data_IF_964762223651
#
_entry.id   IF_964762223651
#
_cell.length_a   1.000
_cell.length_b   1.000
_cell.length_c   1.000
_cell.angle_alpha   90.00
_cell.angle_beta   90.00
_cell.angle_gamma   90.00
#
_symmetry.space_group_name_H-M   'P 1'
#
loop_
_entity.id
_entity.type
_entity.pdbx_description
1 polymer ?
#
# COMPACT_ATOMS: atom_id res chain seq x y z
N UNK A 1 -64.13 54.62 47.92
CA UNK A 1 -64.00 53.86 46.90
C UNK A 1 -62.97 53.07 46.07
N UNK A 2 -63.09 51.50 46.01
CA UNK A 2 -62.69 50.34 45.64
C UNK A 2 -60.44 50.43 45.78
N UNK A 3 -60.38 49.12 46.93
CA UNK A 3 -60.09 47.99 46.81
C UNK A 3 -59.55 47.72 45.36
N UNK A 4 -58.26 46.67 45.67
CA UNK A 4 -57.74 45.58 46.10
C UNK A 4 -56.17 44.79 45.63
N UNK A 5 -55.95 44.79 46.79
CA UNK A 5 -54.59 43.69 47.11
C UNK A 5 -53.47 43.36 46.09
N UNK A 6 -52.27 43.18 46.07
CA UNK A 6 -51.85 42.14 47.30
C UNK A 6 -50.47 42.78 47.60
N UNK A 7 -49.53 42.70 48.70
CA UNK A 7 -48.87 41.98 49.65
C UNK A 7 -47.55 41.06 48.39
N UNK A 8 -46.36 41.20 49.51
CA UNK A 8 -46.03 41.28 50.96
C UNK A 8 -44.30 40.89 51.17
N UNK A 9 -44.15 41.91 51.64
CA UNK A 9 -42.56 41.84 52.37
C UNK A 9 -41.45 40.76 52.03
N UNK A 10 -40.25 41.04 51.92
CA UNK A 10 -39.19 41.13 53.64
C UNK A 10 -38.16 41.50 53.00
N UNK A 11 -37.19 42.67 53.80
CA UNK A 11 -36.00 42.58 54.72
C UNK A 11 -34.64 41.94 53.64
N UNK A 12 -33.47 42.30 53.92
CA UNK A 12 -32.37 43.33 54.31
C UNK A 12 -31.31 43.30 53.78
N UNK A 13 -30.36 44.35 53.46
CA UNK A 13 -28.88 44.55 53.63
C UNK A 13 -28.11 43.80 54.07
N UNK A 14 -26.61 43.30 53.91
CA UNK A 14 -25.89 43.51 53.01
C UNK A 14 -23.95 43.09 52.84
N UNK A 15 -23.51 43.24 51.74
CA UNK A 15 -21.65 43.16 52.15
C UNK A 15 -21.13 41.77 51.92
N UNK A 16 -20.65 42.14 50.63
CA UNK A 16 -19.42 41.81 50.22
C UNK A 16 -18.30 40.82 50.84
N UNK A 17 -17.90 40.06 49.71
CA UNK A 17 -16.68 39.26 49.47
C UNK A 17 -16.23 38.61 48.69
N UNK A 18 -15.14 38.70 47.61
CA UNK A 18 -15.03 38.00 46.29
C UNK A 18 -13.84 36.89 47.04
N UNK A 19 -14.37 36.04 46.66
CA UNK A 19 -13.24 34.53 46.88
C UNK A 19 -13.71 33.61 46.14
N UNK A 20 -12.71 33.31 44.81
CA UNK A 20 -12.98 32.38 43.66
C UNK A 20 -13.67 31.12 44.10
N UNK A 21 -14.86 30.96 43.13
CA UNK A 21 -15.42 28.89 43.19
C UNK A 21 -15.02 28.70 42.03
N UNK A 22 -13.53 27.77 43.08
CA UNK A 22 -13.79 26.39 42.98
C UNK A 22 -14.57 25.59 43.40
N UNK A 23 -15.00 25.20 42.44
CA UNK A 23 -16.53 24.26 41.77
C UNK A 23 -15.83 23.34 42.50
N UNK A 24 -15.37 22.20 42.95
CA UNK A 24 -15.23 20.98 43.11
C UNK A 24 -16.25 20.43 42.62
N UNK A 25 -16.44 19.78 41.56
CA UNK A 25 -17.84 18.75 41.32
C UNK A 25 -18.04 17.45 42.11
N UNK A 26 -19.00 17.22 42.16
CA UNK A 26 -19.56 16.24 42.27
C UNK A 26 -19.34 14.87 42.11
N UNK A 27 -19.06 14.05 43.20
CA UNK A 27 -18.78 12.65 43.26
C UNK A 27 -19.67 12.01 42.52
N UNK A 28 -20.20 11.89 41.81
CA UNK A 28 -21.56 10.86 40.81
C UNK A 28 -20.93 9.70 40.53
N UNK A 29 -21.59 8.61 40.40
CA UNK A 29 -20.73 7.50 39.61
C UNK A 29 -20.81 7.74 38.25
N UNK A 30 -19.62 7.61 37.60
CA UNK A 30 -18.89 7.69 36.50
C UNK A 30 -19.38 6.72 35.41
N UNK A 31 -19.28 6.59 34.12
CA UNK A 31 -19.17 5.62 33.12
C UNK A 31 -18.25 4.37 34.06
N UNK A 32 -16.83 4.79 34.23
CA UNK A 32 -15.89 4.25 34.37
C UNK A 32 -16.21 3.46 35.61
N UNK A 33 -16.64 4.24 36.76
CA UNK A 33 -17.46 3.00 37.85
C UNK A 33 -18.54 1.98 37.66
N UNK A 34 -19.49 2.52 36.63
CA UNK A 34 -20.46 1.47 36.01
C UNK A 34 -19.68 0.19 35.30
N UNK A 35 -18.71 0.54 34.51
CA UNK A 35 -17.47 -0.60 34.37
C UNK A 35 -17.14 -1.57 35.11
N UNK A 36 -16.54 -0.64 36.16
CA UNK A 36 -15.21 -1.81 36.91
C UNK A 36 -16.18 -2.22 38.95
N UNK A 37 -17.21 -1.31 38.82
CA UNK A 37 -17.72 -1.60 40.32
C UNK A 37 -19.03 -2.32 40.48
N UNK A 38 -19.27 -3.35 41.18
CA UNK A 38 -20.34 -3.79 41.28
C UNK A 38 -21.29 -3.03 41.73
N UNK A 39 -22.65 -2.82 41.71
CA UNK A 39 -23.81 -2.35 41.78
C UNK A 39 -24.01 -2.10 43.33
N UNK A 40 -23.36 -2.82 44.84
CA UNK A 40 -23.22 -2.61 45.52
C UNK A 40 -22.10 -1.45 46.06
N UNK A 41 -20.91 -1.91 45.07
CA UNK A 41 -20.05 -0.60 45.60
C UNK A 41 -20.67 0.63 44.93
N UNK A 42 -21.47 0.91 43.77
CA UNK A 42 -21.90 2.33 42.84
C UNK A 42 -23.08 2.71 43.83
N UNK A 43 -23.63 1.80 44.84
CA UNK A 43 -24.78 2.84 45.83
C UNK A 43 -24.35 3.14 46.76
N UNK A 44 -22.53 2.78 46.94
CA UNK A 44 -21.96 3.67 47.98
C UNK A 44 -21.13 4.49 47.63
N UNK A 45 -20.82 5.00 46.80
CA UNK A 45 -20.40 5.70 45.72
C UNK A 45 -21.48 6.75 45.85
N UNK A 46 -22.51 6.55 45.08
CA UNK A 46 -23.83 7.61 45.15
C UNK A 46 -24.33 7.92 46.31
N UNK A 47 -24.36 7.20 47.34
CA UNK A 47 -24.08 7.49 48.94
C UNK A 47 -23.31 9.03 49.06
N UNK A 48 -21.80 8.48 48.48
CA UNK A 48 -21.10 9.23 49.35
C UNK A 48 -21.22 10.80 48.57
N UNK A 49 -21.96 11.03 47.14
CA UNK A 49 -22.31 11.99 46.24
C UNK A 49 -23.41 12.66 47.38
N UNK A 50 -24.22 12.14 47.88
CA UNK A 50 -25.17 12.62 48.03
C UNK A 50 -25.16 13.29 49.62
N UNK A 51 -23.97 12.70 50.01
CA UNK A 51 -23.61 13.57 51.39
C UNK A 51 -22.59 14.54 51.26
N UNK A 52 -22.13 14.55 50.00
CA UNK A 52 -20.96 15.73 49.49
C UNK A 52 -21.79 16.77 49.04
N UNK A 53 -23.14 16.45 48.64
CA UNK A 53 -24.01 17.27 48.10
C UNK A 53 -24.59 18.31 49.29
N UNK A 54 -25.00 17.19 50.40
CA UNK A 54 -25.93 18.16 51.23
C UNK A 54 -24.65 19.08 52.04
N UNK A 55 -23.27 18.88 52.64
CA UNK A 55 -22.33 19.16 52.59
C UNK A 55 -22.10 20.67 52.05
N UNK A 56 -21.59 20.14 50.76
CA UNK A 56 -21.78 21.59 50.13
C UNK A 56 -22.72 22.41 50.10
N UNK A 57 -24.10 22.09 50.41
CA UNK A 57 -25.17 23.48 50.53
C UNK A 57 -25.08 23.49 51.92
N UNK A 58 -24.42 23.10 53.25
CA UNK A 58 -24.30 23.35 54.34
C UNK A 58 -23.21 24.29 54.16
N UNK A 59 -22.15 24.37 53.48
CA UNK A 59 -20.75 24.95 53.54
C UNK A 59 -19.32 24.02 54.21
N UNK A 60 -20.20 23.05 54.53
CA UNK A 60 -19.19 21.80 55.30
C UNK A 60 -18.29 21.24 54.48
N UNK A 61 -17.11 22.21 54.92
CA UNK A 61 -15.95 21.41 54.27
C UNK A 61 -15.40 19.96 54.87
N UNK A 62 -15.42 19.83 55.46
CA UNK A 62 -14.66 18.49 56.40
C UNK A 62 -15.80 17.66 55.92
N UNK A 63 -17.14 17.94 56.20
CA UNK A 63 -18.20 16.48 55.59
C UNK A 63 -18.21 16.48 53.79
N UNK A 64 -17.99 17.65 53.28
CA UNK A 64 -17.26 17.32 51.76
C UNK A 64 -15.80 16.48 51.22
N UNK A 65 -14.88 16.62 52.15
CA UNK A 65 -13.77 15.58 52.26
C UNK A 65 -14.23 14.08 52.89
N UNK A 66 -15.03 14.33 53.65
CA UNK A 66 -15.32 12.85 53.98
C UNK A 66 -15.93 12.44 53.15
N UNK A 67 -16.86 13.10 52.42
CA UNK A 67 -17.74 12.29 51.62
C UNK A 67 -17.07 12.01 50.22
N UNK A 68 -15.65 12.32 49.87
CA UNK A 68 -14.55 12.41 48.76
C UNK A 68 -13.96 11.18 49.48
N UNK A 69 -13.57 11.34 50.57
CA UNK A 69 -12.65 9.88 51.20
C UNK A 69 -13.93 8.87 50.72
N UNK A 70 -14.81 8.44 51.61
CA UNK A 70 -16.00 7.49 51.64
C UNK A 70 -16.00 7.08 50.04
N UNK A 71 -15.66 7.76 49.19
CA UNK A 71 -15.90 7.33 47.65
C UNK A 71 -14.41 6.73 47.09
N UNK A 72 -13.32 7.67 47.50
CA UNK A 72 -12.30 7.02 46.94
C UNK A 72 -11.67 5.68 47.43
N UNK A 73 -12.45 5.30 48.72
CA UNK A 73 -12.25 4.07 49.74
C UNK A 73 -12.97 3.17 49.02
N UNK A 74 -14.25 3.16 48.07
CA UNK A 74 -14.97 2.28 47.30
C UNK A 74 -13.68 1.73 45.67
N UNK A 75 -13.02 2.92 45.47
CA UNK A 75 -12.38 3.18 44.24
C UNK A 75 -10.93 2.44 44.25
N UNK A 76 -10.70 2.10 45.48
CA UNK A 76 -9.14 1.76 45.60
C UNK A 76 -9.31 0.35 45.62
N UNK A 77 -10.47 -0.41 46.01
CA UNK A 77 -10.62 -1.66 46.03
C UNK A 77 -10.57 -2.02 44.89
N UNK A 78 -10.66 -1.47 44.02
CA UNK A 78 -10.91 -1.65 42.34
C UNK A 78 -8.99 -1.63 41.39
N UNK A 79 -8.52 -0.75 42.51
CA UNK A 79 -7.16 -0.42 41.84
C UNK A 79 -6.79 0.88 41.02
N UNK A 80 -7.74 1.57 41.58
CA UNK A 80 -8.06 3.18 40.96
C UNK A 80 -8.75 4.46 41.99
N UNK A 81 -8.34 5.45 41.53
CA UNK A 81 -9.00 6.60 42.29
C UNK A 81 -10.00 7.56 41.76
N UNK A 82 -10.21 8.21 41.92
CA UNK A 82 -11.84 9.08 41.09
C UNK A 82 -11.24 10.38 41.42
N UNK A 83 -9.83 11.15 41.38
CA UNK A 83 -9.28 12.21 41.46
C UNK A 83 -10.41 13.39 42.65
N UNK A 84 -9.94 14.45 42.56
CA UNK A 84 -10.68 15.11 43.58
C UNK A 84 -12.15 15.59 43.43
N UNK A 85 -12.48 15.77 42.19
CA UNK A 85 -13.60 16.12 41.59
C UNK A 85 -14.63 14.30 41.17
N UNK A 86 -14.00 13.15 41.60
CA UNK A 86 -14.49 11.96 40.81
C UNK A 86 -14.58 11.62 39.41
N UNK A 87 -14.20 12.60 38.27
CA UNK A 87 -14.09 12.64 37.06
C UNK A 87 -12.82 11.96 36.15
N UNK A 88 -11.49 11.86 37.51
CA UNK A 88 -10.22 11.63 36.80
C UNK A 88 -10.05 9.56 37.08
N UNK A 89 -9.72 8.48 36.65
CA UNK A 89 -9.79 7.68 36.96
C UNK A 89 -8.44 7.11 37.01
N UNK A 90 -7.43 7.40 37.85
CA UNK A 90 -6.26 6.89 37.80
C UNK A 90 -6.00 5.04 38.31
N UNK A 91 -5.64 4.10 37.18
CA UNK A 91 -5.21 3.35 37.77
C UNK A 91 -3.93 3.51 38.69
N UNK A 92 -3.69 2.58 39.69
CA UNK A 92 -2.38 2.14 40.85
C UNK A 92 -1.99 1.09 40.02
N UNK A 93 -0.49 2.04 39.47
CA UNK A 93 0.27 1.00 39.18
C UNK A 93 0.93 0.56 40.05
N UNK A 94 0.76 -1.13 39.77
CA UNK A 94 1.16 -1.68 41.08
C UNK A 94 2.51 -1.94 41.72
N UNK A 95 3.18 -0.88 42.05
CA UNK A 95 4.61 -0.70 41.91
C UNK A 95 4.77 0.29 43.85
N UNK A 96 4.74 -0.73 44.84
CA UNK A 96 4.78 -0.26 45.99
C UNK A 96 5.24 1.07 46.22
N UNK A 97 5.27 2.06 46.98
CA UNK A 97 5.07 3.30 47.64
C UNK A 97 4.56 3.75 48.62
N UNK A 98 4.20 2.96 49.74
CA UNK A 98 3.73 3.27 50.94
C UNK A 98 4.66 4.95 51.19
N UNK A 99 3.82 6.25 51.03
CA UNK A 99 4.31 7.87 51.68
C UNK A 99 3.55 8.47 52.32
N UNK A 100 3.56 7.48 53.59
CA UNK A 100 2.62 8.34 54.41
C UNK A 100 3.44 9.67 54.94
N UNK A 101 2.47 10.67 54.84
CA UNK A 101 2.75 12.01 55.77
C UNK A 101 3.36 13.41 55.46
N UNK A 102 2.74 14.52 55.17
CA UNK A 102 3.02 15.91 55.22
C UNK A 102 2.57 16.57 54.33
N UNK A 103 1.90 17.54 55.02
CA UNK A 103 1.19 18.49 54.07
C UNK A 103 2.15 19.22 52.87
N UNK A 104 1.77 20.20 52.28
CA UNK A 104 2.60 21.12 51.75
C UNK A 104 1.81 21.48 49.90
N UNK A 105 1.12 22.73 49.57
CA UNK A 105 0.22 22.84 48.56
C UNK A 105 1.34 22.45 47.34
N UNK A 106 1.07 21.60 46.75
CA UNK A 106 1.56 21.77 45.35
C UNK A 106 0.82 21.19 44.45
N UNK A 107 0.14 22.01 43.19
CA UNK A 107 -0.86 21.38 42.37
C UNK A 107 0.17 20.68 41.59
N UNK A 108 -0.51 19.19 41.58
CA UNK A 108 -0.22 18.68 40.57
C UNK A 108 -0.42 18.63 39.10
N UNK A 109 -0.18 19.49 38.69
CA UNK A 109 -0.65 19.84 37.44
C UNK A 109 -0.39 18.30 36.34
N UNK A 110 -1.13 17.21 35.98
CA UNK A 110 -1.47 16.27 35.07
C UNK A 110 -1.78 17.01 33.91
N UNK A 111 -0.83 17.08 33.07
CA UNK A 111 -1.15 17.81 31.69
C UNK A 111 -2.00 16.69 30.94
N UNK A 112 -2.88 17.71 30.16
CA UNK A 112 -3.72 16.63 29.27
C UNK A 112 -3.40 15.78 28.63
N UNK A 113 -4.30 14.63 28.33
CA UNK A 113 -3.80 13.17 28.21
C UNK A 113 -3.50 13.68 26.06
N UNK A 114 -2.59 13.59 25.71
CA UNK A 114 -2.36 13.62 24.34
C UNK A 114 -2.97 13.06 23.31
N UNK A 115 -4.01 13.86 22.71
CA UNK A 115 -5.00 13.88 21.61
C UNK A 115 -4.03 12.57 20.66
N UNK A 116 -4.32 11.56 19.92
CA UNK A 116 -3.71 10.90 19.44
C UNK A 116 -4.71 10.28 17.95
N UNK A 117 -4.14 10.31 16.71
CA UNK A 117 -5.17 9.88 15.60
C UNK A 117 -4.11 8.49 15.18
N UNK A 118 -4.56 7.87 14.39
CA UNK A 118 -4.65 6.38 13.79
C UNK A 118 -4.41 6.65 12.14
N UNK A 119 -2.99 6.34 12.14
CA UNK A 119 -2.84 6.54 10.51
C UNK A 119 -2.92 4.59 10.38
N UNK A 120 -3.73 3.95 9.21
CA UNK A 120 -4.05 2.55 8.84
C UNK A 120 -2.53 2.67 7.30
N UNK A 121 -1.79 2.01 7.37
CA UNK A 121 -0.92 1.77 6.04
C UNK A 121 -1.31 0.05 5.95
N UNK A 122 -1.54 -0.01 4.14
CA UNK A 122 -1.59 -1.18 3.36
C UNK A 122 -0.51 -1.32 2.21
N UNK A 123 -0.12 -2.62 2.05
CA UNK A 123 0.10 -2.78 1.06
C UNK A 123 -0.18 -3.85 0.05
N UNK A 124 -0.31 -3.55 -0.85
CA UNK A 124 -0.28 -4.66 -1.91
C UNK A 124 0.24 -6.15 -2.08
N UNK A 125 0.65 -6.73 -2.94
CA UNK A 125 1.50 -8.14 -3.77
C UNK A 125 1.97 -7.31 -4.09
N UNK A 126 3.83 -7.37 -4.35
CA UNK A 126 4.86 -7.11 -5.19
C UNK A 126 5.32 -5.75 -4.49
N UNK A 127 5.39 -5.45 -3.14
CA UNK A 127 6.08 -4.93 -2.45
C UNK A 127 5.92 -4.18 -0.90
N UNK A 128 5.94 -3.29 -0.45
CA UNK A 128 5.99 -3.27 1.30
C UNK A 128 5.46 -1.43 1.06
N UNK A 129 4.88 -1.47 2.47
CA UNK A 129 4.89 0.07 3.22
C UNK A 129 5.49 -0.15 4.54
N UNK A 130 6.17 0.80 5.08
CA UNK A 130 6.67 0.86 6.37
C UNK A 130 6.84 2.06 6.84
N UNK A 131 6.14 2.33 8.16
CA UNK A 131 5.05 1.59 8.71
C UNK A 131 4.40 0.67 8.60
N UNK A 132 3.96 -0.59 8.60
CA UNK A 132 2.87 -1.38 7.81
C UNK A 132 1.31 -1.48 9.36
N UNK A 133 0.47 -1.50 8.56
CA UNK A 133 -0.42 -1.29 9.70
C UNK A 133 -0.79 0.06 10.44
N UNK A 134 -1.46 -0.50 11.81
CA UNK A 134 -1.89 1.05 12.14
C UNK A 134 -0.67 1.97 13.37
N UNK A 135 -0.70 3.12 12.64
CA UNK A 135 0.44 3.58 13.74
C UNK A 135 -0.17 4.93 14.18
N UNK A 136 -0.11 5.01 15.72
CA UNK A 136 -0.56 6.06 16.14
C UNK A 136 0.02 7.33 16.32
N UNK A 137 0.03 8.27 16.17
CA UNK A 137 0.36 9.79 15.89
C UNK A 137 -0.23 10.73 16.72
N UNK A 138 0.48 11.67 17.74
CA UNK A 138 0.13 12.62 18.50
C UNK A 138 -0.48 13.89 17.47
N UNK A 139 -1.46 14.12 17.95
CA UNK A 139 -1.64 15.31 17.16
C UNK A 139 -0.68 16.54 16.75
N UNK A 140 -0.89 17.31 16.01
CA UNK A 140 0.41 17.97 15.02
C UNK A 140 1.17 17.61 14.86
N UNK A 141 1.96 16.31 15.36
CA UNK A 141 3.28 15.66 14.60
C UNK A 141 2.95 14.91 12.94
N UNK A 142 3.97 14.74 13.10
CA UNK A 142 4.21 14.70 11.86
C UNK A 142 4.91 12.97 11.55
N UNK A 143 4.47 11.99 9.94
CA UNK A 143 4.50 10.87 9.91
C UNK A 143 5.37 10.39 8.41
N UNK A 144 5.98 9.72 8.58
CA UNK A 144 6.65 9.65 7.22
C UNK A 144 6.29 7.78 7.22
N UNK A 145 6.30 7.56 6.17
CA UNK A 145 6.30 6.46 5.06
C UNK A 145 7.04 6.21 4.14
N UNK A 146 7.71 5.15 4.11
CA UNK A 146 8.32 4.65 3.08
C UNK A 146 8.04 3.50 2.36
N UNK A 147 7.87 3.48 0.93
CA UNK A 147 7.44 2.28 -0.03
C UNK A 147 8.08 1.69 -0.92
N UNK A 148 8.61 0.60 -0.85
CA UNK A 148 9.75 -0.21 -1.68
C UNK A 148 9.16 -1.40 -2.29
N UNK A 149 8.92 -1.72 -3.94
CA UNK A 149 9.07 -2.42 -4.65
C UNK A 149 9.74 -3.49 -4.65
N UNK A 150 9.39 -5.20 -4.88
CA UNK A 150 10.14 -5.82 -4.61
C UNK A 150 10.60 -5.67 -5.85
N UNK A 151 11.55 -6.68 -5.93
CA UNK A 151 12.43 -7.15 -7.51
C UNK A 151 11.56 -8.01 -8.46
N UNK A 152 11.41 -7.47 -9.25
CA UNK A 152 10.69 -7.81 -10.83
C UNK A 152 9.86 -6.58 -10.87
N UNK A 153 9.07 -5.75 -9.61
CA UNK A 153 7.59 -4.90 -9.20
C UNK A 153 8.40 -3.83 -9.70
N UNK A 154 7.12 -2.81 -10.01
CA UNK A 154 7.46 -1.38 -9.62
C UNK A 154 5.98 -0.74 -8.56
N UNK A 155 6.59 0.51 -8.03
CA UNK A 155 4.99 1.25 -7.21
C UNK A 155 4.11 2.11 -8.49
N UNK A 156 2.88 0.79 -8.83
CA UNK A 156 1.76 1.04 -8.98
C UNK A 156 1.19 2.45 -9.33
N UNK A 157 0.85 3.13 -7.40
CA UNK A 157 0.12 4.09 -7.36
C UNK A 157 0.11 3.93 -5.70
N UNK A 158 0.35 4.59 -5.21
CA UNK A 158 -0.13 5.38 -3.85
C UNK A 158 -1.12 6.10 -3.47
N UNK A 159 -2.46 5.75 -2.78
CA UNK A 159 -3.39 6.17 -2.50
C UNK A 159 -3.28 7.06 -0.70
N UNK A 160 -3.76 8.50 -0.54
CA UNK A 160 -3.85 8.52 0.73
C UNK A 160 -5.44 8.83 0.74
N UNK A 161 -5.76 8.50 1.82
CA UNK A 161 -7.82 8.58 1.55
C UNK A 161 -8.40 8.90 0.95
N UNK A 162 -8.18 7.71 0.27
CA UNK A 162 -8.49 7.11 -1.20
C UNK A 162 -8.25 7.80 -2.44
N UNK A 163 -7.32 9.13 -2.12
CA UNK A 163 -6.96 9.40 -3.29
C UNK A 163 -5.57 8.82 -3.67
N UNK A 164 -5.72 8.93 -5.08
CA UNK A 164 -4.34 9.00 -6.22
C UNK A 164 -3.51 10.28 -6.08
N UNK A 165 -1.86 9.52 -5.18
CA UNK A 165 -0.65 10.21 -5.62
C UNK A 165 0.04 9.91 -6.32
N UNK A 166 0.22 9.09 -7.00
CA UNK A 166 0.81 8.22 -8.37
C UNK A 166 1.94 7.82 -7.68
N UNK A 167 2.70 7.15 -8.81
CA UNK A 167 3.86 6.09 -8.26
C UNK A 167 4.66 6.94 -7.31
N UNK A 168 4.72 6.96 -6.19
CA UNK A 168 5.83 7.81 -4.97
C UNK A 168 6.93 6.78 -3.56
N UNK A 169 7.51 6.91 -3.55
CA UNK A 169 8.62 6.01 -2.84
C UNK A 169 8.16 6.37 -1.03
N UNK A 170 7.83 7.38 -1.10
CA UNK A 170 8.15 8.18 0.18
C UNK A 170 6.48 9.28 0.46
N UNK A 171 5.76 9.01 1.46
CA UNK A 171 5.35 10.25 1.95
C UNK A 171 4.52 10.28 3.45
N UNK A 172 4.93 11.60 3.63
CA UNK A 172 5.04 12.46 4.61
C UNK A 172 3.58 12.88 5.14
N UNK A 173 2.91 12.45 6.14
CA UNK A 173 1.37 13.17 6.81
C UNK A 173 2.26 14.41 7.45
N UNK A 174 1.89 15.48 7.22
CA UNK A 174 2.56 16.68 7.90
C UNK A 174 1.39 17.37 9.22
N UNK A 175 1.58 17.60 10.09
CA UNK A 175 0.47 18.12 11.33
C UNK A 175 -0.74 17.33 11.20
N UNK A 176 -0.83 16.42 11.61
CA UNK A 176 -1.63 14.67 11.81
C UNK A 176 -3.27 15.72 12.65
N UNK A 177 -4.37 15.82 12.41
CA UNK A 177 -5.46 16.01 13.32
C UNK A 177 -6.59 15.67 12.93
N UNK A 178 -6.16 14.61 12.35
CA UNK A 178 -7.50 13.65 12.24
C UNK A 178 -6.73 12.11 11.57
N UNK A 179 -7.54 11.03 11.80
CA UNK A 179 -7.67 9.70 11.01
C UNK A 179 -7.11 9.96 9.76
N UNK A 180 -6.13 9.07 9.32
CA UNK A 180 -5.93 8.93 7.64
C UNK A 180 -5.21 7.48 7.68
N UNK A 181 -5.63 7.06 6.03
CA UNK A 181 -5.24 5.88 5.46
C UNK A 181 -4.10 6.11 4.25
N UNK A 182 -3.09 5.51 4.12
CA UNK A 182 -2.55 5.13 2.84
C UNK A 182 -2.15 3.77 2.58
N UNK A 183 -2.36 3.64 1.04
CA UNK A 183 -2.17 1.86 0.43
C UNK A 183 -1.29 2.36 -0.36
N UNK A 184 -0.59 1.18 -0.63
CA UNK A 184 0.45 0.82 -1.97
C UNK A 184 -0.13 0.03 -2.59
N UNK A 185 0.11 0.21 -4.19
CA UNK A 185 -0.13 -1.09 -4.79
C UNK A 185 1.00 -1.27 -6.03
N UNK A 186 1.33 -2.12 -6.62
CA UNK A 186 2.27 -2.52 -7.37
C UNK A 186 2.22 -3.33 -8.68
N UNK A 187 2.81 -3.04 -9.90
CA UNK A 187 2.81 -3.82 -11.17
C UNK A 187 3.84 -4.22 -11.41
N UNK A 188 3.85 -5.59 -12.45
CA UNK A 188 5.17 -6.10 -13.21
C UNK A 188 6.10 -5.13 -13.75
N UNK A 189 7.21 -5.05 -13.28
CA UNK A 189 8.31 -4.27 -14.16
C UNK A 189 8.62 -5.11 -15.57
N UNK A 190 8.62 -6.27 -15.60
CA UNK A 190 8.76 -7.46 -16.82
C UNK A 190 9.02 -6.50 -18.03
N UNK A 191 9.63 -6.50 -19.07
CA UNK A 191 9.63 -5.88 -20.02
C UNK A 191 10.53 -7.14 -20.89
N UNK A 192 9.53 -6.75 -22.46
CA UNK A 192 10.08 -7.55 -23.83
C UNK A 192 10.37 -6.74 -24.81
N UNK A 193 11.34 -6.68 -25.67
CA UNK A 193 11.20 -5.93 -26.67
C UNK A 193 12.53 -6.68 -27.64
N UNK A 194 11.80 -6.13 -28.89
CA UNK A 194 12.61 -6.76 -30.52
C UNK A 194 13.78 -6.12 -30.89
N UNK A 195 14.87 -6.30 -31.10
CA UNK A 195 15.88 -5.45 -32.18
C UNK A 195 15.08 -5.24 -33.67
N UNK A 196 16.32 -4.92 -34.15
CA UNK A 196 16.06 -5.06 -36.15
C UNK A 196 16.21 -6.51 -36.01
N UNK A 197 15.29 -6.93 -36.94
CA UNK A 197 15.44 -7.93 -37.59
C UNK A 197 16.24 -8.11 -38.90
N UNK A 198 17.04 -9.37 -38.98
CA UNK A 198 17.91 -9.40 -40.23
C UNK A 198 17.56 -10.62 -40.89
N UNK A 199 17.64 -10.61 -42.43
CA UNK A 199 17.70 -12.04 -43.10
C UNK A 199 19.23 -11.83 -43.52
N UNK A 200 20.02 -12.82 -44.09
CA UNK A 200 20.65 -13.72 -44.66
C UNK A 200 20.36 -14.32 -45.68
N UNK A 201 21.70 -14.29 -46.46
CA UNK A 201 21.61 -15.27 -47.86
C UNK A 201 22.12 -16.44 -47.87
N UNK A 202 22.37 -17.35 -46.11
CA UNK A 202 22.82 -18.65 -45.80
C UNK A 202 24.57 -18.62 -46.15
N UNK A 203 25.24 -17.36 -46.82
CA UNK A 203 26.23 -17.11 -45.94
C UNK A 203 26.88 -16.30 -45.30
N UNK A 204 27.74 -16.09 -44.76
CA UNK A 204 27.85 -15.17 -43.15
C UNK A 204 27.05 -13.82 -43.60
N UNK A 205 26.24 -13.37 -44.54
CA UNK A 205 26.21 -11.97 -45.15
C UNK A 205 24.33 -11.60 -45.03
N UNK A 206 24.18 -10.37 -45.06
CA UNK A 206 23.15 -9.86 -45.10
C UNK A 206 22.42 -9.67 -46.20
N UNK A 207 21.23 -10.22 -46.67
CA UNK A 207 20.40 -10.47 -47.87
C UNK A 207 21.10 -8.90 -48.82
N UNK A 208 21.40 -8.77 -49.68
CA UNK A 208 21.89 -7.66 -50.61
C UNK A 208 20.41 -7.33 -51.06
N UNK A 209 20.09 -6.15 -50.20
CA UNK A 209 18.54 -5.75 -51.13
C UNK A 209 17.47 -6.31 -50.66
N UNK A 210 17.27 -7.57 -49.98
CA UNK A 210 16.15 -8.16 -49.60
C UNK A 210 15.63 -8.93 -51.06
N UNK A 211 16.62 -9.56 -52.10
CA UNK A 211 16.61 -10.14 -52.89
C UNK A 211 16.78 -11.28 -53.05
N UNK A 212 16.39 -12.34 -53.03
CA UNK A 212 16.79 -14.28 -53.45
C UNK A 212 16.07 -14.56 -54.44
N UNK A 213 16.91 -16.07 -54.55
CA UNK A 213 16.13 -17.29 -55.57
C UNK A 213 14.95 -18.00 -55.02
N UNK A 214 14.42 -18.50 -55.13
CA UNK A 214 13.95 -20.03 -54.81
C UNK A 214 14.73 -21.49 -55.03
N UNK A 215 14.58 -21.64 -54.22
CA UNK A 215 15.50 -22.99 -53.58
C UNK A 215 16.83 -22.71 -52.90
N UNK A 216 17.25 -21.44 -53.05
CA UNK A 216 18.08 -20.75 -51.74
C UNK A 216 17.68 -20.59 -50.55
N UNK A 217 18.89 -21.09 -49.08
CA UNK A 217 18.38 -21.24 -47.83
C UNK A 217 18.53 -19.27 -47.68
N UNK A 218 18.04 -19.40 -46.45
CA UNK A 218 17.84 -18.08 -45.59
C UNK A 218 18.20 -18.10 -44.29
N UNK A 219 18.99 -17.15 -43.51
CA UNK A 219 19.35 -16.96 -42.23
C UNK A 219 18.67 -15.82 -41.99
N UNK A 220 17.99 -15.91 -40.39
CA UNK A 220 17.46 -14.82 -39.48
C UNK A 220 18.63 -14.63 -38.15
N UNK A 221 18.32 -13.58 -38.27
CA UNK A 221 18.75 -12.85 -36.71
C UNK A 221 18.24 -11.75 -36.30
N UNK A 222 17.41 -12.02 -35.01
CA UNK A 222 16.61 -11.42 -34.19
C UNK A 222 16.93 -11.42 -32.76
N UNK A 223 17.28 -10.01 -32.14
CA UNK A 223 18.05 -9.66 -31.11
C UNK A 223 16.87 -9.61 -30.60
N UNK A 224 16.60 -10.09 -29.05
CA UNK A 224 15.56 -10.45 -27.98
C UNK A 224 16.36 -9.64 -26.41
N UNK A 225 15.77 -8.40 -26.24
CA UNK A 225 16.25 -8.36 -24.79
C UNK A 225 15.13 -8.37 -24.12
N UNK A 226 14.97 -8.62 -22.87
CA UNK A 226 14.40 -9.23 -21.68
C UNK A 226 14.94 -8.58 -20.32
N UNK A 227 13.56 -8.68 -19.38
CA UNK A 227 14.13 -8.15 -18.23
C UNK A 227 12.81 -8.88 -17.25
N UNK A 228 12.99 -9.76 -16.34
CA UNK A 228 12.20 -10.11 -15.40
C UNK A 228 10.83 -11.05 -16.16
N UNK A 229 11.32 -11.49 -17.22
CA UNK A 229 10.37 -12.37 -17.82
C UNK A 229 10.95 -13.72 -17.76
N UNK A 230 10.30 -15.46 -17.76
CA UNK A 230 10.73 -16.56 -18.01
C UNK A 230 10.23 -17.25 -19.53
N UNK A 231 10.77 -18.33 -19.90
CA UNK A 231 10.21 -18.97 -20.80
C UNK A 231 10.34 -18.38 -22.29
N UNK A 232 11.02 -17.02 -22.86
CA UNK A 232 11.32 -16.72 -23.99
C UNK A 232 10.91 -17.62 -24.99
N UNK A 233 9.77 -17.21 -25.59
CA UNK A 233 10.31 -18.56 -27.32
C UNK A 233 9.96 -17.23 -28.38
N UNK A 234 10.43 -17.71 -29.44
CA UNK A 234 10.52 -16.92 -31.09
C UNK A 234 10.27 -17.89 -31.67
N UNK A 235 9.36 -17.76 -32.12
CA UNK A 235 8.90 -18.34 -34.07
C UNK A 235 9.00 -17.35 -34.76
N UNK A 236 9.32 -17.69 -36.27
CA UNK A 236 9.14 -17.11 -37.43
C UNK A 236 7.93 -17.54 -38.09
N UNK A 237 7.22 -16.97 -38.53
CA UNK A 237 5.82 -17.19 -39.24
C UNK A 237 6.37 -16.62 -40.82
N UNK A 238 5.96 -17.74 -41.77
CA UNK A 238 6.06 -17.49 -43.19
C UNK A 238 5.03 -18.17 -44.34
N UNK A 239 5.12 -17.38 -45.47
CA UNK A 239 3.72 -18.38 -46.39
C UNK A 239 4.39 -18.23 -48.04
N UNK A 240 5.82 -19.19 -48.37
CA UNK A 240 6.05 -18.90 -49.40
C UNK A 240 5.10 -20.23 -50.57
N UNK A 241 4.83 -20.89 -50.20
CA UNK A 241 3.98 -22.03 -51.27
C UNK A 241 2.94 -22.39 -50.28
N UNK A 242 2.91 -22.66 -48.75
CA UNK A 242 1.90 -22.97 -47.33
C UNK A 242 2.56 -21.74 -46.79
N UNK A 243 1.22 -21.73 -45.35
CA UNK A 243 1.89 -21.25 -44.21
C UNK A 243 2.87 -21.99 -43.42
N UNK A 244 3.83 -21.89 -42.82
CA UNK A 244 4.92 -22.15 -42.05
C UNK A 244 5.29 -22.04 -40.78
N UNK A 245 5.39 -22.50 -39.81
CA UNK A 245 5.67 -21.42 -38.82
C UNK A 245 6.85 -22.64 -37.87
N UNK A 246 8.37 -21.78 -37.75
CA UNK A 246 9.67 -22.80 -37.28
C UNK A 246 9.65 -21.79 -35.68
N UNK A 247 10.32 -22.25 -35.25
CA UNK A 247 10.73 -22.04 -33.71
C UNK A 247 12.26 -21.83 -34.03
N UNK A 248 12.47 -20.54 -33.49
CA UNK A 248 13.76 -20.11 -33.62
C UNK A 248 14.85 -20.50 -31.68
N UNK A 249 16.24 -20.21 -32.30
CA UNK A 249 16.45 -20.71 -31.16
C UNK A 249 17.84 -19.93 -30.91
N UNK A 250 18.19 -19.79 -29.13
CA UNK A 250 18.59 -18.80 -29.29
C UNK A 250 20.50 -18.99 -28.79
N UNK A 251 21.18 -17.99 -29.86
CA UNK A 251 22.27 -17.98 -30.03
C UNK A 251 23.34 -16.85 -29.39
N UNK A 252 23.62 -17.08 -28.41
CA UNK A 252 25.05 -15.73 -28.30
C UNK A 252 23.63 -14.35 -28.09
N UNK A 253 22.22 -14.72 -27.63
CA UNK A 253 21.57 -13.35 -27.33
C UNK A 253 20.92 -13.27 -28.61
N UNK A 254 21.02 -13.91 -29.49
CA UNK A 254 20.57 -13.54 -30.91
C UNK A 254 19.48 -14.79 -31.38
N UNK A 255 18.24 -14.73 -31.77
CA UNK A 255 17.16 -15.91 -32.14
C UNK A 255 17.74 -15.87 -33.09
N UNK A 256 17.75 -17.03 -33.78
CA UNK A 256 18.33 -17.57 -35.09
C UNK A 256 17.03 -18.46 -35.39
N UNK A 257 17.38 -19.38 -36.87
CA UNK A 257 17.09 -20.40 -37.41
C UNK A 257 17.64 -21.60 -37.15
N UNK A 258 16.79 -22.92 -36.17
CA UNK A 258 17.17 -24.02 -35.78
C UNK A 258 18.28 -24.74 -36.60
N UNK A 259 19.30 -25.48 -36.17
CA UNK A 259 19.76 -26.28 -36.89
C UNK A 259 19.02 -27.65 -37.25
N UNK A 260 18.83 -28.06 -38.66
CA UNK A 260 17.86 -29.34 -39.18
C UNK A 260 18.66 -30.24 -39.65
N UNK A 261 18.32 -31.76 -39.96
CA UNK A 261 18.61 -32.43 -40.33
C UNK A 261 18.46 -32.36 -41.83
N UNK A 262 17.53 -31.08 -42.36
CA UNK A 262 17.58 -31.03 -43.57
C UNK A 262 18.56 -29.89 -44.08
N UNK A 263 19.37 -29.41 -42.93
CA UNK A 263 20.64 -28.49 -43.34
C UNK A 263 21.87 -28.95 -43.45
N UNK A 264 22.85 -28.40 -44.20
CA UNK A 264 24.31 -28.84 -44.28
C UNK A 264 24.59 -29.08 -43.07
N UNK A 265 25.61 -29.53 -42.36
CA UNK A 265 25.92 -29.45 -41.12
C UNK A 265 26.12 -28.30 -40.85
N UNK A 266 25.71 -27.99 -39.50
CA UNK A 266 25.56 -26.69 -38.98
C UNK A 266 25.53 -25.48 -39.69
N UNK A 267 24.66 -25.28 -40.72
CA UNK A 267 23.91 -24.16 -40.94
C UNK A 267 22.35 -24.48 -40.10
N UNK A 268 22.46 -22.50 -40.27
CA UNK A 268 21.13 -22.13 -39.24
C UNK A 268 20.33 -21.53 -40.20
N UNK A 269 19.79 -21.88 -41.00
CA UNK A 269 18.42 -21.44 -42.23
C UNK A 269 17.42 -22.31 -42.37
N UNK A 270 16.71 -21.77 -43.30
CA UNK A 270 15.34 -22.43 -44.19
C UNK A 270 15.36 -22.43 -45.60
N UNK A 271 15.22 -23.09 -46.28
CA UNK A 271 14.91 -23.35 -47.81
C UNK A 271 14.03 -23.09 -48.46
N UNK A 272 13.67 -21.92 -49.02
CA UNK A 272 13.03 -21.51 -49.71
C UNK A 272 12.45 -22.82 -50.92
N UNK A 273 11.28 -23.26 -50.92
CA UNK A 273 10.94 -24.34 -51.85
C UNK A 273 11.07 -24.29 -53.23
N UNK A 274 11.53 -24.75 -54.30
CA UNK A 274 11.95 -24.19 -55.82
C UNK A 274 11.09 -23.66 -56.57
N UNK A 275 9.12 -24.24 -56.53
CA UNK A 275 8.33 -23.63 -57.15
C UNK A 275 7.74 -22.49 -56.33
N UNK A 276 8.38 -21.35 -55.22
CA UNK A 276 8.05 -21.02 -54.90
C UNK A 276 7.60 -19.81 -56.11
N UNK A 277 6.43 -19.12 -56.35
CA UNK A 277 6.60 -17.95 -57.26
C UNK A 277 7.28 -17.03 -56.78
N UNK A 278 7.66 -15.94 -57.80
CA UNK A 278 8.27 -14.68 -57.93
C UNK A 278 7.26 -13.49 -57.05
N UNK A 279 8.14 -13.01 -55.74
CA UNK A 279 7.35 -12.23 -55.38
C UNK A 279 7.49 -12.02 -54.10
N UNK A 280 7.36 -10.90 -53.24
CA UNK A 280 7.61 -10.09 -52.09
C UNK A 280 7.00 -11.38 -50.81
N UNK A 281 7.54 -11.86 -50.12
CA UNK A 281 6.97 -12.26 -49.05
C UNK A 281 7.14 -11.86 -47.52
N UNK A 282 6.34 -12.07 -46.67
CA UNK A 282 6.71 -11.56 -45.42
C UNK A 282 7.02 -12.37 -44.16
N UNK A 283 8.30 -12.48 -43.61
CA UNK A 283 8.12 -12.86 -42.36
C UNK A 283 7.90 -12.09 -41.02
N UNK A 284 7.09 -12.94 -40.41
CA UNK A 284 6.92 -12.57 -39.20
C UNK A 284 7.67 -13.22 -37.51
N UNK A 285 8.31 -12.74 -36.93
CA UNK A 285 9.06 -13.06 -35.86
C UNK A 285 7.69 -12.60 -34.86
N UNK A 286 7.40 -13.72 -34.02
CA UNK A 286 6.79 -13.53 -33.22
C UNK A 286 7.51 -13.97 -31.36
N UNK A 287 7.76 -13.22 -30.71
CA UNK A 287 8.29 -13.37 -29.63
C UNK A 287 7.21 -13.47 -28.14
N UNK A 288 7.31 -14.26 -27.50
CA UNK A 288 6.54 -14.75 -26.26
C UNK A 288 7.11 -14.97 -25.20
N UNK A 289 7.57 -13.88 -23.82
CA UNK A 289 7.47 -14.39 -22.39
C UNK A 289 6.66 -14.95 -21.95
N UNK A 290 6.76 -15.47 -20.61
CA UNK A 290 5.93 -15.41 -19.60
C UNK A 290 6.23 -14.61 -18.44
N UNK A 291 5.07 -13.68 -18.15
CA UNK A 291 5.55 -12.35 -16.86
C UNK A 291 5.49 -13.36 -15.63
N UNK A 292 6.14 -13.79 -14.78
CA UNK A 292 5.79 -14.04 -13.59
C UNK A 292 5.54 -13.41 -12.65
N UNK A 293 5.44 -11.80 -12.38
CA UNK A 293 5.44 -11.14 -11.39
C UNK A 293 3.90 -10.54 -11.57
N UNK A 294 3.23 -10.31 -13.10
CA UNK A 294 2.04 -10.19 -13.28
C UNK A 294 1.27 -11.54 -13.12
N UNK A 295 1.49 -12.95 -13.21
CA UNK A 295 1.12 -14.03 -13.07
C UNK A 295 0.97 -13.94 -11.69
N UNK A 296 1.85 -13.58 -10.62
CA UNK A 296 1.51 -13.44 -9.35
C UNK A 296 0.24 -12.52 -8.52
N UNK A 297 0.35 -11.47 -9.36
CA UNK A 297 -0.90 -10.43 -8.92
C UNK A 297 -2.26 -10.98 -9.48
N UNK A 298 -2.29 -11.62 -10.50
CA UNK A 298 -3.51 -12.06 -11.18
C UNK A 298 -3.76 -13.78 -11.20
N UNK A 299 -3.09 -14.21 -9.86
CA UNK A 299 -3.30 -15.60 -10.30
C UNK A 299 -3.49 -16.13 -11.84
N UNK A 300 -3.43 -15.65 -12.69
CA UNK A 300 -3.45 -16.63 -14.07
C UNK A 300 -2.12 -16.25 -15.07
N UNK A 301 -1.57 -16.94 -15.88
CA UNK A 301 -0.44 -17.39 -16.75
C UNK A 301 -0.72 -15.54 -17.47
N UNK A 302 -0.33 -15.00 -17.59
CA UNK A 302 0.48 -13.31 -18.45
C UNK A 302 1.55 -13.32 -18.96
N UNK A 303 1.55 -13.35 -20.23
CA UNK A 303 2.39 -13.14 -21.43
C UNK A 303 2.44 -11.96 -21.67
N UNK A 304 3.83 -11.81 -21.94
CA UNK A 304 4.54 -10.20 -23.05
C UNK A 304 4.29 -10.89 -24.60
N UNK A 305 4.15 -9.98 -25.34
CA UNK A 305 4.25 -10.57 -26.77
C UNK A 305 4.50 -9.57 -27.35
N UNK A 306 5.83 -9.38 -28.62
CA UNK A 306 5.87 -8.53 -29.71
C UNK A 306 6.22 -9.49 -30.86
N UNK A 307 5.86 -8.59 -32.07
CA UNK A 307 6.11 -8.91 -33.05
C UNK A 307 6.83 -8.33 -33.63
N UNK A 308 7.53 -8.73 -34.86
CA UNK A 308 8.75 -8.38 -36.07
C UNK A 308 8.02 -8.85 -36.85
N UNK A 309 8.04 -7.89 -38.39
CA UNK A 309 7.94 -8.42 -39.35
C UNK A 309 9.57 -7.79 -40.67
N UNK A 310 9.83 -8.40 -41.65
CA UNK A 310 10.85 -8.34 -42.28
C UNK A 310 10.14 -8.92 -43.69
N UNK A 311 10.57 -8.52 -44.99
CA UNK A 311 10.54 -9.16 -46.31
C UNK A 311 11.54 -9.35 -47.13
N UNK A 312 11.50 -10.77 -47.77
CA UNK A 312 12.27 -10.87 -48.82
C UNK A 312 11.54 -11.03 -50.08
N UNK A 313 12.55 -10.51 -51.26
CA UNK A 313 11.65 -10.52 -52.37
C UNK A 313 12.05 -11.72 -53.28
N UNK A 314 11.65 -12.97 -53.48
CA UNK A 314 12.05 -13.69 -54.35
C UNK A 314 11.94 -13.55 -55.90
N UNK A 315 12.89 -13.76 -56.84
CA UNK A 315 13.13 -13.39 -58.08
C UNK A 315 13.73 -14.23 -59.14
N UNK A 316 12.96 -15.53 -59.74
CA UNK A 316 14.02 -16.88 -60.36
C UNK A 316 14.19 -17.54 -59.42
N UNK A 317 14.63 -19.15 -60.06
CA UNK A 317 14.60 -20.15 -59.53
C UNK A 317 15.99 -20.44 -59.62
N UNK A 318 16.50 -21.36 -58.63
CA UNK A 318 17.83 -21.62 -58.67
C UNK A 318 18.63 -22.79 -59.59
N UNK A 319 17.91 -22.77 -60.68
CA UNK A 319 17.69 -23.63 -62.18
C UNK A 319 18.12 -22.61 -63.07
N UNK A 320 17.55 -21.53 -62.89
CA UNK A 320 18.09 -20.30 -63.88
C UNK A 320 19.49 -19.48 -64.13
N UNK A 321 19.79 -19.58 -63.32
CA UNK A 321 21.67 -19.72 -63.05
C UNK A 321 22.08 -20.38 -64.30
N UNK A 322 22.04 -21.78 -64.27
CA UNK A 322 22.68 -22.82 -64.79
C UNK A 322 22.21 -22.87 -66.40
N UNK A 323 21.71 -22.20 -67.46
CA UNK A 323 22.22 -21.84 -68.64
C UNK A 323 22.15 -20.66 -69.64
N UNK A 324 22.86 -19.16 -69.24
CA UNK A 324 23.56 -18.57 -69.57
C UNK A 324 25.03 -18.15 -69.93
N UNK A 325 25.53 -19.13 -70.48
CA UNK A 325 26.57 -19.27 -70.93
C UNK A 325 26.82 -17.78 -71.68
N UNK A 326 27.12 -16.94 -70.88
CA UNK A 326 27.54 -15.80 -71.70
C UNK A 326 29.10 -15.52 -70.41
N UNK A 327 30.10 -16.50 -70.73
CA UNK A 327 31.55 -16.02 -70.56
C UNK A 327 32.10 -14.88 -71.28
#
# INVERSE_FOLDING_TARGET
MKKLKNCISVLLAAVIMTAAFYTPALAVVSSHDQKHLSSSQQSKIDKATKAWDAANAAGDKAGMEKAHKDAEKVRSTKNYSGGADGSEYHPWNNGGGNSGGGGGGGGHYYPPTPVTYTITATSGTGGSISPSGSTSVTEGNSKTYTIAANTGYKIADVKVDGSSIGAASTYTFSNVTSGHTISATFASAASLSTGGATLGDGGSGTLKSGVTKSGYGITASLPVTTSYVSGTTVTASYNFTSTKTVSLESVGGTWQFPVSGSSVTGARKIYIPVETKDGTYTITFTVKALDPQATALTGSNVYLTSTKSVTVTIRGSMYEDDFTGNS
#
